data_IF_137317701294
#
_entry.id   IF_137317701294
#
_cell.length_a   1.000
_cell.length_b   1.000
_cell.length_c   1.000
_cell.angle_alpha   90.00
_cell.angle_beta   90.00
_cell.angle_gamma   90.00
#
_symmetry.space_group_name_H-M   'P 1'
#
loop_
_entity.id
_entity.type
_entity.pdbx_description
1 polymer ?
#
# COMPACT_ATOMS: atom_id res chain seq x y z
N UNK A 1 -1.99 4.27 -11.76
CA UNK A 1 -2.48 3.92 -10.27
C UNK A 1 -3.61 5.49 -10.38
N UNK A 2 -5.01 5.41 -9.63
CA UNK A 2 -5.49 6.82 -9.04
C UNK A 2 -4.47 6.87 -7.63
N UNK A 3 -4.97 8.02 -7.64
CA UNK A 3 -4.97 8.16 -5.91
C UNK A 3 -5.44 7.35 -4.75
N UNK A 4 -4.56 7.14 -3.72
CA UNK A 4 -4.59 5.81 -3.14
C UNK A 4 -4.31 4.90 -3.35
N UNK A 5 -4.22 4.83 -4.74
CA UNK A 5 -3.34 3.08 -4.96
C UNK A 5 -2.30 3.05 -5.17
N UNK A 6 -1.53 1.77 -5.18
CA UNK A 6 -0.12 1.73 -4.94
C UNK A 6 0.05 0.40 -5.84
N UNK A 7 1.64 0.47 -6.14
CA UNK A 7 2.36 -0.87 -6.02
C UNK A 7 3.28 -0.95 -5.40
N UNK A 8 3.37 -2.49 -5.35
CA UNK A 8 4.67 -2.92 -4.04
C UNK A 8 5.66 -3.57 -4.71
N UNK A 9 6.89 -3.35 -4.38
CA UNK A 9 8.29 -4.48 -4.82
C UNK A 9 7.71 -6.07 -4.85
N UNK A 10 7.92 -6.43 -5.49
CA UNK A 10 8.09 -8.26 -5.51
C UNK A 10 8.25 -9.04 -3.87
N UNK A 11 9.00 -8.08 -3.27
CA UNK A 11 9.82 -8.54 -1.59
C UNK A 11 8.75 -8.19 -0.79
N UNK A 12 7.61 -7.16 -1.40
CA UNK A 12 7.17 -6.41 -0.12
C UNK A 12 7.44 -5.20 0.68
N UNK A 13 9.07 -4.68 0.28
CA UNK A 13 10.15 -4.08 0.63
C UNK A 13 10.03 -2.14 0.56
N UNK A 14 9.19 -2.23 -0.92
CA UNK A 14 9.08 -0.93 -1.51
C UNK A 14 7.89 -0.65 -2.09
N UNK A 15 7.05 0.27 -1.90
CA UNK A 15 6.12 0.78 -2.33
C UNK A 15 5.91 2.32 -3.62
N UNK A 16 5.50 2.22 -4.33
CA UNK A 16 4.75 3.57 -5.12
C UNK A 16 3.76 4.01 -4.83
N UNK A 17 3.40 5.15 -4.05
CA UNK A 17 2.24 5.69 -4.04
C UNK A 17 1.69 6.69 -4.83
N UNK A 18 0.57 6.85 -4.91
CA UNK A 18 0.13 7.97 -5.53
C UNK A 18 -0.96 8.31 -4.40
N UNK A 19 -0.64 9.32 -3.91
CA UNK A 19 -1.09 10.36 -2.84
C UNK A 19 -2.52 10.44 -3.14
N UNK A 20 -3.22 10.42 -2.09
CA UNK A 20 -4.65 11.33 -2.25
C UNK A 20 -4.44 12.96 -2.12
N UNK A 21 -3.15 13.65 -2.12
CA UNK A 21 -3.03 15.17 -2.41
C UNK A 21 -1.96 15.12 -3.61
N UNK A 22 -1.91 14.35 -4.29
CA UNK A 22 -1.35 14.38 -5.82
C UNK A 22 -0.12 14.05 -5.82
N UNK A 23 0.78 14.22 -4.74
CA UNK A 23 2.07 13.44 -4.44
C UNK A 23 2.21 12.23 -5.14
N UNK A 24 3.19 11.77 -5.96
CA UNK A 24 3.33 10.35 -6.27
C UNK A 24 5.12 10.34 -4.92
N UNK A 25 5.16 8.73 -4.86
CA UNK A 25 5.65 8.67 -3.28
C UNK A 25 6.34 7.59 -3.77
N UNK A 26 7.40 7.13 -3.29
CA UNK A 26 8.25 5.94 -3.09
C UNK A 26 8.51 5.65 -1.41
N UNK A 27 8.16 4.77 -1.12
CA UNK A 27 8.60 4.62 0.56
C UNK A 27 8.82 3.05 0.30
N UNK A 28 10.11 3.37 1.41
CA UNK A 28 10.90 2.12 1.69
C UNK A 28 9.63 1.51 3.28
N UNK A 29 9.44 0.29 2.54
CA UNK A 29 9.08 0.08 4.06
C UNK A 29 9.62 -1.02 5.25
N UNK A 30 10.74 -1.79 4.52
CA UNK A 30 11.18 -2.53 5.42
C UNK A 30 12.38 -1.58 6.48
N UNK A 31 12.16 -0.04 6.35
CA UNK A 31 12.63 0.86 7.23
C UNK A 31 11.81 1.61 8.14
N UNK A 32 11.08 2.07 7.78
CA UNK A 32 9.94 2.96 8.77
C UNK A 32 9.04 3.49 7.67
N UNK A 33 8.38 3.26 6.33
CA UNK A 33 7.41 3.73 5.79
C UNK A 33 8.26 5.19 5.42
N UNK A 34 9.41 5.63 4.89
CA UNK A 34 9.65 6.73 4.85
C UNK A 34 9.70 7.17 3.23
N UNK A 35 9.33 8.16 2.89
CA UNK A 35 9.76 8.62 1.72
C UNK A 35 11.30 8.51 1.13
N UNK A 36 11.68 7.52 0.37
CA UNK A 36 12.73 8.17 0.07
C UNK A 36 13.10 8.49 -1.92
N UNK A 37 12.00 8.75 -2.27
CA UNK A 37 11.33 9.72 -3.24
C UNK A 37 10.43 10.04 -3.26
N UNK A 38 9.85 11.32 -3.90
CA UNK A 38 8.91 12.07 -4.27
C UNK A 38 8.81 13.22 -5.63
N UNK A 39 7.47 12.84 -6.25
CA UNK A 39 7.84 13.39 -7.56
C UNK A 39 7.53 15.25 -7.19
N UNK A 40 7.42 15.74 -6.29
CA UNK A 40 7.41 16.49 -5.34
C UNK A 40 7.00 17.83 -6.67
N UNK A 41 5.91 17.82 -7.00
CA UNK A 41 5.41 18.83 -7.54
C UNK A 41 4.88 20.31 -7.69
N UNK A 42 4.95 20.38 -6.28
CA UNK A 42 4.68 21.70 -5.97
C UNK A 42 2.94 22.32 -6.12
N UNK A 43 2.75 23.67 -5.69
CA UNK A 43 1.85 24.31 -5.62
C UNK A 43 0.83 23.54 -6.78
N UNK A 44 1.30 23.03 -7.55
CA UNK A 44 0.68 22.90 -8.95
C UNK A 44 -0.32 22.16 -8.61
N UNK A 45 -0.20 21.25 -7.79
CA UNK A 45 -1.79 20.47 -7.22
C UNK A 45 -2.61 21.36 -6.97
N UNK A 46 -3.74 21.54 -7.48
CA UNK A 46 -4.84 21.42 -6.55
C UNK A 46 -6.40 21.54 -6.81
N UNK A 47 -6.98 20.79 -7.82
CA UNK A 47 -8.05 20.24 -7.92
C UNK A 47 -7.55 18.28 -8.38
N UNK A 48 -8.43 17.58 -7.55
CA UNK A 48 -8.37 16.31 -8.05
C UNK A 48 -9.20 15.95 -9.60
N UNK A 49 -9.53 14.54 -9.60
CA UNK A 49 -8.61 13.48 -8.94
C UNK A 49 -7.21 13.75 -9.57
N UNK A 50 -6.56 13.00 -8.40
CA UNK A 50 -5.06 12.71 -8.82
C UNK A 50 -4.69 11.08 -9.55
N UNK A 51 -4.04 11.10 -10.84
CA UNK A 51 -3.33 9.82 -11.12
C UNK A 51 -2.28 10.02 -11.64
N UNK A 52 -1.76 8.46 -11.63
CA UNK A 52 -0.12 8.34 -12.60
C UNK A 52 -0.59 7.29 -13.16
N UNK A 53 0.37 7.65 -14.57
CA UNK A 53 0.00 6.73 -15.66
C UNK A 53 1.14 6.54 -16.69
N UNK A 54 1.80 5.65 -16.87
CA UNK A 54 2.74 5.44 -17.67
C UNK A 54 2.55 5.28 -19.24
N UNK A 55 2.48 6.50 -19.83
CA UNK A 55 1.59 6.58 -21.53
C UNK A 55 2.77 5.61 -22.42
N UNK A 56 2.02 5.39 -23.79
CA UNK A 56 2.41 4.53 -24.95
C UNK A 56 3.39 5.18 -25.48
N UNK A 57 3.71 6.33 -25.24
CA UNK A 57 5.19 7.21 -25.47
C UNK A 57 6.27 6.95 -24.33
N UNK A 58 6.40 6.46 -23.41
CA UNK A 58 7.42 6.11 -22.49
C UNK A 58 7.32 7.06 -21.41
N UNK A 59 6.73 8.11 -21.62
CA UNK A 59 6.14 9.28 -20.42
C UNK A 59 5.44 8.90 -18.82
N UNK A 60 5.90 8.63 -17.63
CA UNK A 60 5.62 8.68 -16.95
C UNK A 60 4.50 10.15 -16.22
N UNK A 61 3.67 9.84 -16.67
CA UNK A 61 2.82 11.34 -15.99
C UNK A 61 1.98 11.22 -14.98
N UNK A 62 2.18 12.12 -13.88
CA UNK A 62 1.07 12.38 -12.57
C UNK A 62 0.12 13.69 -13.33
N UNK A 63 -1.18 13.24 -13.74
CA UNK A 63 -2.24 14.13 -14.42
C UNK A 63 -3.42 14.57 -12.55
N UNK A 64 -3.70 15.79 -13.15
CA UNK A 64 -5.32 16.39 -12.09
C UNK A 64 -6.20 16.33 -12.78
N UNK A 65 -7.62 16.81 -11.92
CA UNK A 65 -8.89 16.98 -12.67
C UNK A 65 -9.01 15.55 -13.99
N UNK A 66 -9.04 16.97 -15.06
CA UNK A 66 -9.74 15.80 -16.37
C UNK A 66 -8.36 15.45 -17.53
N UNK A 67 -7.05 15.54 -16.82
CA UNK A 67 -5.94 14.72 -17.15
C UNK A 67 -4.81 15.76 -17.01
N UNK A 68 -4.94 16.89 -16.81
CA UNK A 68 -4.19 18.05 -16.80
C UNK A 68 -2.68 17.84 -16.14
N UNK A 69 -1.14 17.57 -16.63
CA UNK A 69 -0.04 17.19 -16.23
C UNK A 69 0.32 17.95 -14.76
N UNK A 70 0.96 17.48 -14.40
CA UNK A 70 1.17 17.78 -13.14
C UNK A 70 2.81 17.43 -12.78
N UNK A 71 3.20 16.44 -13.13
CA UNK A 71 4.76 16.02 -13.13
C UNK A 71 4.71 14.62 -13.85
N UNK A 72 6.03 14.84 -14.96
CA UNK A 72 6.70 14.17 -15.47
C UNK A 72 7.98 13.66 -15.44
N UNK A 73 8.08 12.31 -15.83
CA UNK A 73 9.73 11.46 -15.95
C UNK A 73 10.31 12.29 -17.26
N UNK A 74 9.83 12.98 -18.11
CA UNK A 74 10.74 13.69 -19.28
C UNK A 74 11.48 12.52 -20.19
N UNK A 75 10.70 11.26 -20.17
CA UNK A 75 10.98 9.89 -20.79
C UNK A 75 10.11 9.61 -21.99
N UNK A 76 9.80 10.98 -22.51
CA UNK A 76 8.86 10.63 -23.48
C UNK A 76 9.90 10.49 -24.75
N UNK A 77 9.58 9.10 -25.97
CA UNK A 77 10.31 8.38 -26.74
C UNK A 77 11.58 8.55 -26.73
N UNK A 78 12.36 7.84 -25.59
CA UNK A 78 13.02 7.46 -25.03
C UNK A 78 13.15 5.85 -24.80
N UNK A 79 13.75 5.05 -25.73
CA UNK A 79 14.27 3.66 -25.33
C UNK A 79 13.13 2.89 -26.49
N UNK A 80 12.95 1.79 -26.68
CA UNK A 80 12.47 0.88 -27.45
C UNK A 80 11.11 0.43 -26.74
N UNK A 81 10.10 0.51 -27.22
CA UNK A 81 8.30 -0.14 -26.76
C UNK A 81 8.67 -1.85 -26.78
N UNK A 82 7.25 -2.09 -25.65
CA UNK A 82 6.84 -1.82 -24.79
C UNK A 82 8.33 -1.36 -23.40
N UNK A 83 7.59 -0.10 -22.80
CA UNK A 83 8.74 -0.05 -21.35
C UNK A 83 7.61 -0.18 -20.32
N UNK A 84 8.06 -0.46 -19.22
CA UNK A 84 7.35 -0.81 -17.84
C UNK A 84 7.90 -0.58 -16.65
N UNK A 85 7.53 0.02 -15.71
CA UNK A 85 7.64 0.78 -14.51
C UNK A 85 7.53 -0.17 -13.57
N UNK A 86 9.08 -0.39 -13.06
CA UNK A 86 9.52 -1.49 -12.41
C UNK A 86 9.53 -0.82 -10.69
N UNK A 87 8.67 -1.34 -9.70
CA UNK A 87 9.61 -1.28 -7.97
C UNK A 87 10.30 -1.90 -7.92
N UNK A 88 11.65 -1.67 -7.22
CA UNK A 88 12.85 -2.57 -7.16
C UNK A 88 12.64 -3.06 -6.13
N UNK A 89 12.86 -4.26 -5.19
CA UNK A 89 13.60 -4.16 -3.91
C UNK A 89 14.77 -3.61 -3.24
N UNK A 90 15.37 -2.89 -4.02
CA UNK A 90 16.24 -1.92 -3.84
C UNK A 90 15.87 -0.68 -3.53
N UNK A 91 14.88 -0.29 -3.53
CA UNK A 91 14.52 0.71 -3.08
C UNK A 91 14.22 1.83 -4.20
N UNK A 92 14.40 1.28 -5.46
CA UNK A 92 14.66 2.27 -6.75
C UNK A 92 13.02 2.10 -7.32
N UNK A 93 12.75 3.00 -8.19
CA UNK A 93 11.87 3.00 -9.08
C UNK A 93 12.44 3.51 -10.44
N UNK A 94 12.57 2.22 -11.60
CA UNK A 94 12.92 2.47 -12.86
C UNK A 94 12.09 2.17 -13.72
N UNK A 95 12.07 2.97 -14.96
CA UNK A 95 11.36 2.70 -16.38
C UNK A 95 12.10 1.91 -16.64
N UNK A 96 12.27 0.68 -17.77
CA UNK A 96 12.81 -0.08 -18.26
C UNK A 96 11.74 0.04 -19.96
N UNK A 97 13.17 -0.18 -21.23
CA UNK A 97 12.76 -0.81 -22.60
C UNK A 97 12.60 -2.33 -22.68
N UNK A 98 12.15 -2.24 -23.48
CA UNK A 98 11.66 -3.90 -24.13
C UNK A 98 12.76 -4.50 -23.83
N UNK A 99 13.86 -3.90 -24.05
CA UNK A 99 15.80 -4.87 -23.83
C UNK A 99 15.61 -5.04 -22.47
N UNK A 100 14.86 -4.53 -21.79
CA UNK A 100 15.34 -4.15 -20.10
C UNK A 100 16.69 -3.10 -19.66
N UNK A 101 16.54 -2.10 -20.50
CA UNK A 101 17.83 -1.25 -20.58
C UNK A 101 17.01 -0.36 -19.66
N UNK A 102 18.04 0.61 -18.62
CA UNK A 102 16.98 1.14 -17.80
C UNK A 102 17.27 2.46 -18.69
N UNK A 103 15.84 3.27 -18.59
CA UNK A 103 15.47 4.62 -19.56
C UNK A 103 15.54 5.71 -18.43
N UNK A 104 15.17 5.63 -17.18
CA UNK A 104 15.39 6.29 -15.90
C UNK A 104 14.78 5.40 -15.05
N UNK A 105 15.57 6.61 -13.97
CA UNK A 105 15.63 5.53 -12.22
C UNK A 105 15.35 6.69 -11.58
N UNK A 106 14.75 6.60 -10.52
CA UNK A 106 15.09 7.63 -9.04
C UNK A 106 16.31 7.78 -8.43
N UNK A 107 17.26 6.83 -9.04
CA UNK A 107 18.15 6.57 -7.84
C UNK A 107 18.35 6.37 -6.86
N UNK A 108 17.43 5.67 -6.11
CA UNK A 108 17.06 5.90 -4.70
C UNK A 108 17.36 4.10 -4.03
N UNK A 109 18.46 3.55 -5.05
CA UNK A 109 18.90 2.15 -4.54
C UNK A 109 19.87 2.29 -3.13
N UNK A 110 19.48 2.59 -2.45
CA UNK A 110 20.14 2.55 -0.55
C UNK A 110 19.85 1.38 -0.03
N UNK A 111 19.15 0.08 -0.56
CA UNK A 111 18.67 -0.67 0.69
C UNK A 111 20.09 -2.15 -0.03
N UNK A 112 20.95 -2.11 0.20
CA UNK A 112 22.27 -2.89 0.24
C UNK A 112 22.37 -3.46 1.26
N UNK A 113 22.62 -2.90 2.30
CA UNK A 113 23.59 -2.83 3.66
C UNK A 113 22.53 -3.43 4.94
N UNK A 114 22.99 -4.70 5.23
CA UNK A 114 22.43 -5.40 6.53
C UNK A 114 22.69 -4.75 7.65
N UNK A 115 21.65 -3.68 8.29
CA UNK A 115 21.61 -3.44 9.59
C UNK A 115 19.81 -2.55 9.70
N UNK A 116 18.92 -2.85 10.16
CA UNK A 116 17.91 -2.35 10.42
C UNK A 116 17.96 -1.57 11.72
N UNK A 117 18.79 -1.57 12.50
CA UNK A 117 18.72 -1.05 13.90
C UNK A 117 19.69 0.56 14.13
N UNK A 118 20.37 0.64 12.42
CA UNK A 118 20.98 1.82 12.45
C UNK A 118 20.50 3.04 11.82
N UNK A 119 19.01 3.40 11.57
CA UNK A 119 18.03 4.12 11.09
C UNK A 119 17.67 5.00 12.01
N UNK A 120 18.00 6.44 11.71
CA UNK A 120 17.25 7.22 12.89
C UNK A 120 15.63 7.63 12.32
N UNK A 121 14.81 7.49 13.34
CA UNK A 121 13.32 7.01 13.44
C UNK A 121 13.62 9.09 13.75
N UNK A 122 13.03 9.43 12.32
CA UNK A 122 12.47 11.06 12.57
C UNK A 122 11.30 10.88 13.15
N UNK A 123 11.24 11.67 14.46
CA UNK A 123 10.06 11.91 14.88
C UNK A 123 8.89 12.41 14.30
N UNK A 124 7.71 11.52 13.86
CA UNK A 124 6.79 12.00 12.79
C UNK A 124 5.99 12.52 14.37
N UNK A 125 5.34 14.50 13.85
CA UNK A 125 4.73 15.41 14.93
C UNK A 125 3.62 15.56 14.48
N UNK A 126 2.56 14.63 13.73
CA UNK A 126 1.40 14.90 12.89
C UNK A 126 0.71 13.89 13.27
N UNK A 127 -0.63 13.74 12.99
CA UNK A 127 -1.42 12.81 12.58
C UNK A 127 -1.06 12.35 11.72
N UNK A 128 -0.87 10.98 11.53
CA UNK A 128 -0.59 9.86 9.82
C UNK A 128 -2.05 10.37 9.15
N UNK A 129 -1.43 10.63 7.59
CA UNK A 129 -2.38 10.97 6.72
C UNK A 129 -2.98 9.86 6.65
N UNK A 130 -2.82 8.83 6.88
CA UNK A 130 -3.57 7.52 6.83
C UNK A 130 -4.58 7.21 7.30
N UNK A 131 -5.39 6.36 6.84
CA UNK A 131 -6.84 5.34 8.10
C UNK A 131 -5.76 4.51 8.26
N UNK A 132 -5.82 3.80 9.76
CA UNK A 132 -5.32 2.53 10.46
C UNK A 132 -6.60 1.78 10.85
N UNK A 133 -7.80 2.63 10.55
CA UNK A 133 -9.23 1.86 10.93
C UNK A 133 -10.48 1.27 9.98
N UNK A 134 -10.44 0.24 9.54
CA UNK A 134 -12.04 0.12 9.16
C UNK A 134 -13.44 -0.09 9.57
N UNK A 135 -14.23 0.73 10.12
CA UNK A 135 -15.26 0.50 10.68
C UNK A 135 -16.22 -0.28 10.10
N UNK A 136 -17.28 -0.98 10.56
CA UNK A 136 -18.25 -1.52 10.52
C UNK A 136 -19.11 -0.60 9.02
N UNK A 137 -19.14 -1.53 8.13
CA UNK A 137 -20.00 -1.41 6.32
C UNK A 137 -18.72 -0.32 5.81
N UNK A 138 -17.81 -0.62 5.99
CA UNK A 138 -16.44 0.05 5.53
C UNK A 138 -15.58 -0.93 4.53
N UNK A 139 -15.01 -0.43 3.53
CA UNK A 139 -14.49 -1.26 2.77
C UNK A 139 -13.06 -1.22 1.68
N UNK A 140 -12.42 -1.76 1.68
CA UNK A 140 -10.95 -1.25 1.35
C UNK A 140 -11.06 -2.47 -0.19
N UNK A 141 -10.56 -1.91 -0.92
CA UNK A 141 -10.62 -1.92 -2.82
C UNK A 141 -9.36 -2.61 -2.83
N UNK A 142 -9.17 -3.84 -3.98
CA UNK A 142 -7.75 -4.17 -4.39
C UNK A 142 -6.99 -2.81 -4.89
N UNK A 143 -5.48 -2.80 -4.09
CA UNK A 143 -4.81 -1.80 -4.28
C UNK A 143 -4.81 -0.60 -3.38
N UNK A 144 -5.98 -0.73 -2.10
CA UNK A 144 -6.09 0.49 -1.33
C UNK A 144 -5.54 -0.03 -0.06
N UNK A 145 -4.86 0.60 0.43
CA UNK A 145 -3.91 0.23 2.18
C UNK A 145 -4.83 0.83 3.61
N UNK A 146 -4.39 0.19 4.76
CA UNK A 146 -4.85 0.75 6.21
C UNK A 146 -3.29 0.71 6.42
N UNK A 147 -2.90 1.99 7.38
CA UNK A 147 -1.85 2.20 7.56
C UNK A 147 -1.37 2.47 8.99
N UNK A 148 -0.68 1.66 9.95
CA UNK A 148 -0.88 2.34 11.99
C UNK A 148 -0.09 3.24 11.83
N UNK A 149 -1.35 4.06 13.36
CA UNK A 149 -0.53 5.45 13.74
C UNK A 149 1.03 5.96 13.71
N UNK A 150 1.93 5.07 13.49
CA UNK A 150 3.66 5.15 13.90
C UNK A 150 3.79 5.04 12.31
N UNK A 151 2.86 4.53 11.27
CA UNK A 151 3.20 4.73 9.74
C UNK A 151 4.30 3.25 9.59
N UNK A 152 4.52 2.64 10.58
CA UNK A 152 5.00 0.71 10.45
C UNK A 152 4.34 0.32 9.91
N UNK A 153 3.17 -0.15 10.50
CA UNK A 153 2.60 -1.46 10.02
C UNK A 153 1.28 -0.75 9.10
N UNK A 154 1.57 -2.37 7.71
CA UNK A 154 0.81 -1.64 6.67
C UNK A 154 -0.13 -2.80 6.61
N UNK A 155 -1.36 -2.48 6.10
CA UNK A 155 -2.49 -3.28 5.77
C UNK A 155 -2.80 -3.31 3.80
N UNK A 156 -2.61 -4.26 3.07
CA UNK A 156 -2.96 -3.87 1.86
C UNK A 156 -3.71 -5.42 1.33
N UNK A 157 -4.77 -4.42 0.70
CA UNK A 157 -5.68 -5.44 0.11
C UNK A 157 -5.24 -5.41 -1.22
N UNK A 158 -4.29 -6.36 -1.79
CA UNK A 158 -3.58 -6.45 -3.14
C UNK A 158 -4.81 -7.10 -4.32
N UNK A 159 -4.06 -6.27 -5.69
CA UNK A 159 -4.95 -6.48 -6.66
C UNK A 159 -5.24 -8.36 -6.76
N UNK A 160 -4.26 -9.01 -6.30
CA UNK A 160 -4.35 -10.62 -6.77
C UNK A 160 -5.47 -11.01 -5.95
N UNK A 161 -5.99 -10.37 -4.78
CA UNK A 161 -6.78 -11.06 -3.89
C UNK A 161 -6.02 -11.42 -2.69
N UNK A 162 -4.90 -11.17 -2.63
CA UNK A 162 -4.43 -11.26 -1.29
C UNK A 162 -4.26 -10.22 -0.09
N UNK A 163 -4.70 -10.73 1.31
CA UNK A 163 -4.76 -9.67 1.97
C UNK A 163 -3.53 -9.53 3.08
N UNK A 164 -2.75 -8.76 3.20
CA UNK A 164 -0.96 -8.76 3.33
C UNK A 164 -0.80 -7.73 4.47
N UNK A 165 -0.21 -8.47 5.60
CA UNK A 165 -0.13 -7.29 7.09
C UNK A 165 1.51 -7.12 6.43
N UNK A 166 2.32 -5.85 6.54
CA UNK A 166 3.51 -5.97 6.35
C UNK A 166 4.53 -4.87 7.88
N UNK A 167 5.29 -5.28 7.80
CA UNK A 167 5.90 -3.97 8.89
C UNK A 167 7.38 -4.40 8.44
N UNK A 168 8.11 -3.09 8.89
CA UNK A 168 9.87 -3.24 8.64
C UNK A 168 10.11 -4.87 9.48
N UNK A 169 10.98 -5.54 9.00
CA UNK A 169 11.36 -6.42 8.82
C UNK A 169 13.03 -7.18 8.43
N UNK A 170 14.08 -7.30 9.39
CA UNK A 170 15.13 -7.82 8.97
C UNK A 170 15.27 -9.11 7.63
N UNK A 171 14.18 -9.31 7.45
CA UNK A 171 13.71 -10.13 5.94
C UNK A 171 12.42 -9.88 5.47
N UNK A 172 12.65 -9.89 4.09
CA UNK A 172 11.83 -9.14 3.29
C UNK A 172 10.32 -10.73 3.17
N UNK A 173 9.45 -10.10 4.51
CA UNK A 173 8.17 -11.44 4.44
C UNK A 173 7.45 -10.69 5.13
N UNK A 174 5.99 -10.94 4.71
CA UNK A 174 5.01 -9.94 5.54
C UNK A 174 4.90 -10.16 7.11
N UNK A 175 4.47 -9.58 7.78
CA UNK A 175 4.15 -10.22 9.17
C UNK A 175 2.87 -11.48 9.11
N UNK A 176 1.81 -11.15 8.02
CA UNK A 176 0.91 -12.41 8.25
C UNK A 176 0.22 -11.75 6.59
N UNK A 177 -0.58 -12.86 5.95
CA UNK A 177 -1.03 -12.96 4.56
C UNK A 177 -2.39 -14.08 4.65
N UNK A 178 -3.60 -13.87 3.87
CA UNK A 178 -4.60 -14.58 3.79
C UNK A 178 -4.20 -15.58 2.95
N UNK A 179 -2.49 -15.60 1.74
CA UNK A 179 -2.58 -16.43 0.73
C UNK A 179 -3.56 -16.97 -0.09
N UNK A 180 -4.46 -16.07 -0.54
CA UNK A 180 -5.56 -16.36 -1.41
C UNK A 180 -5.31 -16.17 -2.69
N UNK A 181 -4.68 -15.19 -2.97
CA UNK A 181 -3.60 -14.86 -4.78
C UNK A 181 -3.29 -15.98 -5.41
N UNK A 182 -3.55 -16.99 -5.13
CA UNK A 182 -2.74 -17.84 -5.77
C UNK A 182 -4.25 -19.15 -6.21
N UNK A 183 -5.11 -18.42 -5.76
CA UNK A 183 -6.37 -19.24 -6.02
C UNK A 183 -7.10 -19.13 -7.63
N UNK A 184 -7.95 -19.54 -8.36
CA UNK A 184 -8.89 -19.29 -9.61
C UNK A 184 -9.77 -18.32 -9.22
N UNK A 185 -9.02 -16.59 -8.27
CA UNK A 185 -10.52 -15.84 -8.28
C UNK A 185 -10.22 -14.78 -8.95
N UNK A 186 -11.81 -13.99 -9.47
CA UNK A 186 -11.27 -13.12 -10.44
C UNK A 186 -11.82 -11.38 -9.96
N UNK A 187 -10.72 -10.57 -9.88
CA UNK A 187 -11.06 -9.60 -9.15
C UNK A 187 -12.08 -8.35 -10.41
N UNK A 188 -12.18 -7.49 -9.75
CA UNK A 188 -12.14 -6.64 -8.62
C UNK A 188 -12.30 -7.58 -7.47
N UNK A 189 -11.22 -7.16 -6.30
CA UNK A 189 -11.21 -7.44 -4.98
C UNK A 189 -11.70 -6.61 -3.77
N UNK A 190 -12.27 -7.04 -2.73
CA UNK A 190 -13.21 -6.03 -2.12
C UNK A 190 -12.89 -6.44 -0.34
N UNK A 191 -12.44 -5.95 0.26
CA UNK A 191 -12.42 -6.19 1.74
C UNK A 191 -13.27 -5.66 2.63
N UNK A 192 -14.63 -6.29 3.34
CA UNK A 192 -15.27 -5.44 3.84
C UNK A 192 -15.44 -6.23 5.28
N UNK A 193 -15.29 -4.62 6.21
CA UNK A 193 -16.05 -4.72 8.00
C UNK A 193 -17.31 -5.20 7.95
N UNK A 194 -18.03 -6.29 7.46
CA UNK A 194 -19.48 -6.16 7.68
C UNK A 194 -20.21 -5.98 9.00
N UNK A 195 -21.19 -6.15 9.02
CA UNK A 195 -22.06 -4.98 10.52
C UNK A 195 -22.44 -6.09 11.27
N UNK A 196 -22.16 -7.59 10.93
CA UNK A 196 -22.38 -8.89 11.56
C UNK A 196 -20.98 -8.77 12.34
N UNK A 197 -20.06 -8.32 11.98
CA UNK A 197 -18.85 -8.35 13.39
C UNK A 197 -17.50 -9.36 12.12
N UNK A 198 -18.02 -9.85 11.10
CA UNK A 198 -17.59 -10.41 10.18
C UNK A 198 -16.41 -9.44 9.37
N UNK A 199 -15.31 -9.93 9.44
CA UNK A 199 -14.62 -8.86 8.04
C UNK A 199 -14.11 -9.84 6.80
N UNK A 200 -14.60 -9.83 6.10
CA UNK A 200 -14.79 -10.91 4.56
C UNK A 200 -14.33 -10.10 3.63
N UNK A 201 -13.34 -10.96 2.54
CA UNK A 201 -12.72 -10.70 1.34
C UNK A 201 -13.55 -11.28 0.46
N UNK A 202 -14.04 -10.31 -0.65
CA UNK A 202 -14.83 -10.88 -1.94
C UNK A 202 -14.04 -10.45 -2.96
N UNK A 203 -14.48 -11.34 -4.00
CA UNK A 203 -14.00 -11.27 -5.50
C UNK A 203 -15.12 -10.58 -6.73
N UNK A 204 -15.29 -10.73 -7.57
CA UNK A 204 -16.13 -10.14 -8.20
C UNK A 204 -17.52 -10.93 -8.61
N UNK A 205 -18.37 -10.63 -9.07
CA UNK A 205 -19.91 -11.05 -8.59
C UNK A 205 -19.89 -11.15 -6.93
N UNK A 206 -19.27 -10.55 -6.23
CA UNK A 206 -20.02 -10.69 -4.91
C UNK A 206 -19.72 -12.02 -4.08
N UNK A 207 -18.85 -13.00 -4.71
CA UNK A 207 -18.08 -14.46 -3.86
C UNK A 207 -17.64 -14.15 -2.75
N UNK A 208 -17.34 -14.33 -1.52
CA UNK A 208 -16.55 -14.90 -0.28
C UNK A 208 -15.44 -15.47 -0.89
N UNK A 209 -13.79 -15.09 -0.59
CA UNK A 209 -12.96 -16.04 -0.90
C UNK A 209 -11.85 -16.26 0.47
N UNK A 210 -12.33 -15.47 1.22
CA UNK A 210 -11.76 -15.01 3.02
C UNK A 210 -12.64 -14.73 4.26
N UNK A 211 -12.67 -15.12 5.27
CA UNK A 211 -13.03 -14.34 6.25
C UNK A 211 -13.11 -14.90 7.39
N UNK A 212 -13.03 -13.93 8.76
CA UNK A 212 -12.65 -14.19 9.87
C UNK A 212 -13.16 -15.13 10.79
N UNK A 213 -14.64 -15.17 10.37
CA UNK A 213 -15.50 -16.19 10.93
C UNK A 213 -16.35 -15.62 12.06
N UNK A 214 -15.98 -14.66 12.24
CA UNK A 214 -16.39 -13.67 13.38
C UNK A 214 -18.04 -12.99 13.32
N UNK A 215 -18.76 -13.43 12.35
CA UNK A 215 -19.99 -13.28 12.18
C UNK A 215 -21.02 -13.78 13.36
N UNK A 216 -21.39 -12.17 14.24
CA UNK A 216 -22.38 -12.59 15.47
C UNK A 216 -21.58 -12.57 16.52
N UNK A 217 -20.14 -12.46 16.99
CA UNK A 217 -19.35 -12.29 18.08
C UNK A 217 -19.35 -11.08 18.36
N UNK A 218 -19.35 -10.81 19.57
CA UNK A 218 -18.94 -9.29 20.31
C UNK A 218 -20.02 -8.60 20.13
N UNK A 219 -19.93 -7.25 20.79
CA UNK A 219 -21.04 -6.20 20.24
C UNK A 219 -20.51 -5.25 19.58
N UNK A 220 -21.38 -5.45 18.48
CA UNK A 220 -22.04 -4.21 17.36
C UNK A 220 -21.41 -2.59 18.27
N UNK A 221 -21.21 -1.52 17.23
CA UNK A 221 -20.23 -1.57 15.68
C UNK A 221 -19.09 -2.29 16.03
N UNK A 222 -18.54 -2.97 14.87
CA UNK A 222 -17.29 -3.61 15.03
C UNK A 222 -16.57 -2.67 13.95
N UNK A 223 -14.78 -3.12 14.44
CA UNK A 223 -14.11 -2.21 13.69
C UNK A 223 -12.71 -3.27 13.69
N UNK A 224 -12.11 -2.88 11.91
CA UNK A 224 -10.35 -3.60 12.27
C UNK A 224 -9.71 -2.61 11.99
N UNK A 225 -8.93 -2.77 12.59
CA UNK A 225 -7.04 -1.88 13.41
C UNK A 225 -6.14 -2.42 12.94
N UNK A 226 -5.37 -1.82 12.34
CA UNK A 226 -3.89 -2.08 12.00
C UNK A 226 -3.38 -1.27 13.00
N UNK A 227 -2.69 -2.05 14.64
CA UNK A 227 -1.77 -1.60 14.98
C UNK A 227 -0.37 -1.71 15.02
N UNK A 228 0.05 -0.25 16.07
CA UNK A 228 1.79 0.40 15.57
C UNK A 228 2.60 -0.91 16.21
N UNK A 229 1.67 -1.77 17.27
CA UNK A 229 3.13 -3.26 17.60
C UNK A 229 2.86 -4.56 16.43
N UNK A 230 2.87 -4.19 14.94
CA UNK A 230 2.42 -4.89 14.01
C UNK A 230 1.24 -5.82 14.20
N UNK A 231 0.39 -5.80 15.18
CA UNK A 231 -1.04 -6.48 14.86
C UNK A 231 -2.51 -5.82 14.13
N UNK A 232 -3.15 -7.03 13.42
CA UNK A 232 -4.35 -6.91 12.84
C UNK A 232 -5.49 -7.27 13.81
N UNK A 233 -6.09 -6.08 14.11
CA UNK A 233 -7.26 -6.69 15.41
C UNK A 233 -8.88 -6.50 14.49
N UNK A 234 -9.66 -7.55 14.64
CA UNK A 234 -10.98 -7.25 14.93
C UNK A 234 -11.31 -6.66 16.68
N UNK A 235 -11.97 -5.42 16.88
CA UNK A 235 -12.68 -5.32 17.55
C UNK A 235 -14.10 -4.99 18.02
N UNK A 236 -14.39 -5.49 18.95
CA UNK A 236 -16.12 -4.83 19.37
C UNK A 236 -16.56 -3.30 20.20
N UNK A 237 -17.62 -3.05 19.87
CA UNK A 237 -18.02 -1.63 20.89
C UNK A 237 -17.49 -1.73 21.87
N UNK A 238 -17.05 -2.22 22.80
CA UNK A 238 -16.45 -2.24 23.67
C UNK A 238 -15.00 -2.35 24.17
N UNK A 239 -14.29 -2.55 22.80
CA UNK A 239 -12.61 -2.70 22.26
C UNK A 239 -12.69 -4.29 22.51
N UNK A 240 -13.59 -5.72 23.15
CA UNK A 240 -13.02 -6.77 23.25
C UNK A 240 -12.49 -7.04 21.75
N UNK A 241 -11.04 -7.70 21.58
CA UNK A 241 -10.74 -8.53 20.65
C UNK A 241 -10.98 -9.47 20.33
N UNK A 242 -12.31 -9.49 19.18
CA UNK A 242 -13.23 -10.27 18.48
C UNK A 242 -11.93 -11.47 17.59
N UNK A 243 -10.92 -10.81 17.01
CA UNK A 243 -9.70 -11.45 16.32
C UNK A 243 -8.87 -11.39 15.94
N UNK A 244 -7.86 -11.45 16.01
CA UNK A 244 -6.46 -10.77 15.35
C UNK A 244 -5.59 -12.02 14.75
N UNK A 245 -4.58 -11.34 14.47
CA UNK A 245 -3.62 -12.08 13.39
C UNK A 245 -2.86 -13.01 14.48
N UNK A 246 -2.36 -12.06 15.60
CA UNK A 246 -1.21 -12.52 16.10
C UNK A 246 0.24 -12.33 16.27
N UNK A 247 0.11 -11.12 15.46
CA UNK A 247 1.71 -11.02 15.11
C UNK A 247 2.70 -9.92 15.93
N UNK A 248 1.59 -9.35 17.04
CA UNK A 248 2.33 -8.45 17.73
C UNK A 248 3.65 -8.72 17.86
N UNK A 249 4.56 -7.52 17.90
CA UNK A 249 5.96 -7.99 17.83
C UNK A 249 6.68 -6.76 18.29
N UNK A 250 6.52 -5.98 18.14
CA UNK A 250 6.88 -4.64 18.23
C UNK A 250 6.05 -4.14 19.44
N UNK A 251 6.80 -3.31 20.50
CA UNK A 251 6.57 -2.79 21.62
C UNK A 251 5.14 -1.90 21.49
N UNK A 252 4.07 -1.82 22.17
CA UNK A 252 3.23 -0.34 21.98
C UNK A 252 3.98 0.72 22.51
N UNK A 253 4.26 1.73 21.93
CA UNK A 253 4.79 2.98 22.53
C UNK A 253 3.37 3.30 23.16
#
# INVERSE_FOLDING_TARGET
>A
MAAGESLVSPNGGVRLDMQPDGNLVVYATELSMKPVWAANHGEKANEGPFQVKLQSDGNLVVTQGKGQPIWTSGTMNMGEAPRELVVQDDGNLVIYDSAKKPIWATKTNTFGSTDPSTIPVPASTGPSPYPSVLNAGGTLSGGQSLISPNERVRLDMQRDGNLVLYAPTLVAKPLWATNHGEKASQGPFLLRMQGDGNLVIYEAQGKSIWATGTDHKGASPHRLVVQDDGNLVVYDSRNTTVWASNTARFPSQ
#
